data_IF_565611559507
#
_entry.id   IF_565611559507
#
_cell.length_a   1.000
_cell.length_b   1.000
_cell.length_c   1.000
_cell.angle_alpha   90.00
_cell.angle_beta   90.00
_cell.angle_gamma   90.00
#
_symmetry.space_group_name_H-M   'P 1'
#
loop_
_entity.id
_entity.type
_entity.pdbx_description
1 polymer ?
#
# COMPACT_ATOMS: atom_id res chain seq x y z
N UNK A 1 -23.68 10.66 -43.11
CA UNK A 1 -24.21 9.45 -42.28
C UNK A 1 -23.75 9.34 -41.55
N UNK A 2 -23.58 10.27 -40.36
CA UNK A 2 -23.06 10.35 -38.90
C UNK A 2 -23.09 10.72 -37.58
N UNK A 3 -24.74 11.13 -37.87
CA UNK A 3 -26.20 11.67 -36.77
C UNK A 3 -26.62 10.44 -36.04
N UNK A 4 -26.30 9.26 -36.59
CA UNK A 4 -27.01 8.46 -36.21
C UNK A 4 -25.92 7.43 -34.55
N UNK A 5 -25.10 7.85 -35.45
CA UNK A 5 -23.97 7.01 -34.35
C UNK A 5 -23.72 7.83 -33.10
N UNK A 6 -24.00 8.95 -33.17
CA UNK A 6 -23.87 10.29 -31.98
C UNK A 6 -25.25 10.26 -31.01
N UNK A 7 -25.78 9.80 -31.54
CA UNK A 7 -27.48 9.67 -30.63
C UNK A 7 -27.53 8.22 -30.06
N UNK A 8 -26.82 7.25 -30.66
CA UNK A 8 -26.86 5.78 -30.18
C UNK A 8 -25.93 6.05 -29.00
N UNK A 9 -24.57 6.46 -29.36
CA UNK A 9 -23.23 6.75 -27.85
C UNK A 9 -24.21 7.19 -27.29
N UNK A 10 -24.58 8.67 -27.40
CA UNK A 10 -25.43 9.10 -25.89
C UNK A 10 -26.42 8.38 -25.43
N UNK A 11 -26.80 7.75 -25.86
CA UNK A 11 -27.68 6.81 -25.10
C UNK A 11 -27.25 5.36 -24.74
N UNK A 12 -26.41 5.19 -25.03
CA UNK A 12 -25.50 3.84 -24.35
C UNK A 12 -24.73 4.47 -22.97
N UNK A 13 -24.08 5.74 -23.20
CA UNK A 13 -23.19 6.86 -22.27
C UNK A 13 -24.36 6.91 -21.09
N UNK A 14 -25.40 7.22 -21.74
CA UNK A 14 -26.50 7.89 -20.90
C UNK A 14 -27.08 6.42 -19.70
N UNK A 15 -27.38 5.58 -20.32
CA UNK A 15 -28.11 3.83 -19.65
C UNK A 15 -26.60 3.54 -18.79
N UNK A 16 -25.23 3.67 -19.12
CA UNK A 16 -23.89 3.25 -17.62
C UNK A 16 -24.81 4.53 -16.98
N UNK A 17 -24.36 6.02 -17.09
CA UNK A 17 -24.27 6.39 -15.95
C UNK A 17 -25.36 6.47 -14.88
N UNK A 18 -26.65 5.97 -15.45
CA UNK A 18 -27.76 5.87 -14.57
C UNK A 18 -28.15 4.53 -13.91
N UNK A 19 -27.06 3.22 -14.51
CA UNK A 19 -26.87 2.12 -14.13
C UNK A 19 -25.78 2.55 -12.75
N UNK A 20 -24.51 2.98 -12.94
CA UNK A 20 -23.34 3.28 -12.48
C UNK A 20 -23.90 3.60 -11.07
N UNK A 21 -25.14 4.53 -10.96
CA UNK A 21 -25.77 5.07 -9.15
C UNK A 21 -25.89 4.23 -8.20
N UNK A 22 -26.16 2.53 -8.57
CA UNK A 22 -26.76 1.42 -8.01
C UNK A 22 -25.67 0.34 -7.85
N UNK A 23 -24.22 0.53 -9.22
CA UNK A 23 -23.62 -0.51 -8.88
C UNK A 23 -22.14 0.61 -8.49
N UNK A 24 -21.79 -0.35 -7.51
CA UNK A 24 -20.49 1.30 -6.66
C UNK A 24 -19.26 1.07 -7.76
N UNK A 25 -18.96 1.39 -8.78
CA UNK A 25 -17.79 1.85 -9.14
C UNK A 25 -16.91 2.48 -8.13
N UNK A 26 -16.64 1.69 -7.42
CA UNK A 26 -15.34 2.43 -6.15
C UNK A 26 -14.05 2.39 -7.15
N UNK A 27 -14.09 3.42 -7.78
CA UNK A 27 -12.98 4.39 -8.33
C UNK A 27 -12.12 4.54 -7.21
N UNK A 28 -11.72 2.85 -7.22
CA UNK A 28 -10.14 2.79 -5.82
C UNK A 28 -9.16 2.98 -6.90
N UNK A 29 -8.71 3.97 -7.63
CA UNK A 29 -7.19 4.15 -8.63
C UNK A 29 -6.87 5.73 -8.92
N UNK A 30 -7.19 6.75 -7.41
CA UNK A 30 -6.06 7.64 -8.49
C UNK A 30 -4.61 7.31 -7.97
N UNK A 31 -4.53 7.14 -9.34
CA UNK A 31 -2.58 7.22 -9.46
C UNK A 31 -2.01 8.28 -9.60
N UNK A 32 -1.69 8.65 -8.10
CA UNK A 32 -1.29 9.73 -8.29
C UNK A 32 0.04 9.17 -8.06
N UNK A 33 1.36 8.65 -8.48
CA UNK A 33 2.52 8.34 -8.06
C UNK A 33 2.42 8.04 -6.03
N UNK A 34 2.07 7.31 -5.94
CA UNK A 34 1.84 7.20 -4.42
C UNK A 34 2.98 7.32 -3.55
N UNK A 35 3.18 6.90 -2.00
CA UNK A 35 4.37 7.05 -1.02
C UNK A 35 5.27 5.99 -1.77
N UNK A 36 4.91 4.82 -2.03
CA UNK A 36 6.10 3.77 -3.19
C UNK A 36 6.61 4.28 -4.56
N UNK A 37 5.98 5.61 -4.87
CA UNK A 37 6.54 6.07 -6.63
C UNK A 37 5.40 5.16 -7.51
N UNK A 38 6.04 4.37 -8.19
CA UNK A 38 5.97 3.46 -9.67
C UNK A 38 5.12 2.25 -8.79
N UNK A 39 5.78 1.74 -7.90
CA UNK A 39 5.56 0.43 -7.25
C UNK A 39 4.46 0.52 -6.44
N UNK A 40 3.64 -0.40 -7.03
CA UNK A 40 2.22 -0.49 -5.95
C UNK A 40 2.98 -1.32 -4.21
N UNK A 41 2.31 -0.69 -3.10
CA UNK A 41 2.08 -0.85 -2.06
C UNK A 41 2.21 -2.13 -1.63
N UNK A 42 1.13 -2.84 -2.55
CA UNK A 42 0.47 -4.12 -2.88
C UNK A 42 1.44 -5.46 -3.20
N UNK A 43 1.99 -4.89 -4.24
CA UNK A 43 3.21 -6.09 -4.72
C UNK A 43 4.49 -5.60 -4.01
N UNK A 44 4.98 -4.84 -3.19
CA UNK A 44 5.73 -4.76 -2.52
C UNK A 44 5.70 -4.95 -0.90
N UNK A 45 4.32 -5.38 -0.93
CA UNK A 45 3.66 -6.41 0.75
C UNK A 45 3.88 -7.20 0.54
N UNK A 46 3.70 -8.14 -0.56
CA UNK A 46 4.37 -9.84 -1.46
C UNK A 46 5.62 -9.12 -1.00
N UNK A 47 6.57 -8.40 -1.82
CA UNK A 47 8.12 -8.69 -1.32
C UNK A 47 9.02 -8.80 -0.10
N UNK A 48 7.83 -8.11 1.02
CA UNK A 48 7.96 -7.91 2.39
C UNK A 48 7.33 -9.43 2.82
N UNK A 49 6.89 -10.32 2.25
CA UNK A 49 6.97 -11.59 2.82
C UNK A 49 8.26 -12.19 3.64
N UNK A 50 9.40 -12.31 3.19
CA UNK A 50 10.47 -12.34 4.39
C UNK A 50 10.32 -11.51 5.42
N UNK A 51 9.88 -10.33 5.67
CA UNK A 51 9.57 -9.91 6.69
C UNK A 51 8.41 -9.86 7.79
N UNK A 52 7.22 -10.69 7.16
CA UNK A 52 6.07 -11.36 7.73
C UNK A 52 6.01 -11.86 8.90
N UNK A 53 6.92 -13.25 9.30
CA UNK A 53 6.75 -12.90 10.79
C UNK A 53 7.50 -12.25 11.70
N UNK A 54 8.34 -11.21 11.47
CA UNK A 54 9.14 -10.35 12.24
C UNK A 54 8.00 -8.84 11.85
N UNK A 55 7.05 -9.27 11.50
CA UNK A 55 5.96 -7.44 11.15
C UNK A 55 4.81 -8.46 12.00
N UNK A 56 4.57 -9.43 12.18
CA UNK A 56 3.51 -10.76 13.20
C UNK A 56 4.40 -10.24 14.68
N UNK A 57 5.09 -10.83 14.78
CA UNK A 57 5.86 -11.15 16.39
C UNK A 57 7.11 -10.37 16.29
N UNK A 58 7.01 -9.61 17.64
CA UNK A 58 8.13 -8.66 17.66
C UNK A 58 9.13 -9.43 18.07
N UNK A 59 9.08 -10.63 18.51
CA UNK A 59 10.04 -11.67 19.53
C UNK A 59 11.06 -12.33 18.16
N UNK A 60 10.57 -12.66 16.83
CA UNK A 60 11.15 -13.28 15.78
C UNK A 60 11.89 -12.29 15.12
N UNK A 61 13.27 -13.09 15.23
CA UNK A 61 14.60 -12.47 14.66
C UNK A 61 14.40 -11.74 13.45
N UNK A 62 14.43 -10.53 12.52
CA UNK A 62 14.37 -10.05 11.20
C UNK A 62 15.54 -10.61 10.31
N UNK A 63 14.92 -11.29 9.12
CA UNK A 63 15.89 -12.06 8.20
C UNK A 63 16.54 -10.73 7.55
N UNK A 64 17.69 -10.93 7.45
CA UNK A 64 19.15 -9.93 7.03
C UNK A 64 18.08 -9.18 4.99
N UNK A 65 17.43 -10.48 4.66
CA UNK A 65 17.03 -10.09 3.09
C UNK A 65 15.93 -9.37 3.63
N UNK A 66 14.97 -9.14 4.50
CA UNK A 66 14.18 -8.33 5.27
C UNK A 66 14.52 -7.26 5.84
N UNK A 67 16.10 -6.59 6.20
CA UNK A 67 16.43 -5.43 6.40
C UNK A 67 17.10 -4.67 5.74
N UNK A 68 17.74 -5.38 4.31
CA UNK A 68 18.09 -4.93 3.00
C UNK A 68 17.02 -4.63 2.01
N UNK A 69 15.76 -4.97 2.22
CA UNK A 69 14.43 -4.42 1.32
C UNK A 69 14.37 -3.46 2.20
N UNK A 70 14.12 -3.03 3.60
CA UNK A 70 13.38 -2.14 4.38
C UNK A 70 14.24 -0.80 3.92
N UNK A 71 16.16 -1.29 4.22
CA UNK A 71 16.77 0.04 3.80
C UNK A 71 17.06 0.58 2.44
N UNK A 72 16.46 0.01 1.58
CA UNK A 72 16.07 0.40 0.39
C UNK A 72 14.93 1.40 -0.17
N UNK A 73 13.81 1.36 0.87
CA UNK A 73 12.40 1.43 0.88
C UNK A 73 12.44 2.69 1.42
N UNK A 74 11.68 3.63 1.33
CA UNK A 74 11.35 5.26 2.01
C UNK A 74 10.70 5.16 2.92
N UNK A 75 10.50 5.41 4.08
CA UNK A 75 9.54 5.69 5.09
C UNK A 75 8.19 5.88 4.86
N UNK A 76 7.39 6.67 4.23
CA UNK A 76 6.29 6.87 3.97
C UNK A 76 5.92 5.39 3.16
N UNK A 77 6.45 4.99 1.87
CA UNK A 77 6.35 3.82 1.61
C UNK A 77 5.99 2.89 2.27
N UNK A 78 6.70 2.60 3.01
CA UNK A 78 7.12 1.15 4.32
C UNK A 78 5.79 1.62 4.79
N UNK A 79 5.20 2.74 5.30
CA UNK A 79 4.24 3.11 6.46
C UNK A 79 2.69 2.78 5.11
N UNK A 80 2.72 2.76 3.96
CA UNK A 80 1.59 2.66 2.82
C UNK A 80 1.97 1.06 2.71
N UNK A 81 2.40 0.59 2.05
CA UNK A 81 2.31 -1.09 2.97
C UNK A 81 2.07 -1.46 4.34
N UNK A 82 2.78 -1.14 5.21
CA UNK A 82 2.22 -1.29 6.62
C UNK A 82 0.23 -1.62 7.03
N UNK A 83 0.22 -0.42 6.28
CA UNK A 83 -1.29 0.19 6.21
C UNK A 83 -2.20 -0.10 5.12
N UNK A 84 -1.53 -0.87 3.96
CA UNK A 84 -2.50 -1.57 3.01
C UNK A 84 -3.34 -3.03 3.36
N UNK A 85 -4.44 -3.04 2.67
CA UNK A 85 -5.19 -4.08 2.86
C UNK A 85 -4.58 -5.32 2.75
N UNK A 86 -3.49 -6.12 1.72
CA UNK A 86 -2.79 -7.06 1.71
C UNK A 86 -1.60 -7.61 2.98
N UNK A 87 -0.86 -6.09 3.97
CA UNK A 87 -0.11 -5.96 5.01
C UNK A 87 -1.31 -6.64 5.98
N UNK A 88 -3.06 -6.01 5.99
CA UNK A 88 -3.74 -6.83 7.04
C UNK A 88 -3.98 -8.30 6.55
N UNK A 89 -4.54 -8.13 5.57
CA UNK A 89 -4.44 -9.87 4.72
C UNK A 89 -3.73 -10.87 5.55
N UNK A 90 -2.38 -10.84 5.21
CA UNK A 90 -1.30 -11.13 5.69
C UNK A 90 -0.82 -11.66 7.31
N UNK A 91 -1.71 -10.76 8.39
CA UNK A 91 -1.87 -10.61 9.47
C UNK A 91 -1.09 -9.68 9.63
N UNK A 92 -0.18 -9.09 9.23
CA UNK A 92 0.88 -8.03 9.55
C UNK A 92 0.50 -7.07 10.46
N UNK A 93 1.20 -7.17 11.78
CA UNK A 93 0.61 -5.65 13.06
C UNK A 93 1.25 -4.77 12.67
N UNK A 94 0.86 -3.75 12.54
CA UNK A 94 1.10 -2.43 12.42
C UNK A 94 2.13 -1.97 13.34
N UNK A 95 1.49 -2.11 14.85
CA UNK A 95 2.36 -2.10 15.90
C UNK A 95 3.61 -2.48 16.07
N UNK A 96 3.74 -3.71 15.70
CA UNK A 96 5.33 -4.92 15.91
C UNK A 96 5.94 -4.54 14.48
N UNK A 97 5.20 -4.41 13.25
CA UNK A 97 6.02 -3.78 12.14
C UNK A 97 6.77 -2.69 12.03
N UNK A 98 6.26 -1.12 12.47
CA UNK A 98 7.12 0.24 12.80
C UNK A 98 7.85 -0.03 13.76
N UNK A 99 8.57 -1.54 14.71
CA UNK A 99 9.59 -1.42 15.36
C UNK A 99 10.91 -2.76 14.31
N UNK A 100 10.51 -3.31 13.04
CA UNK A 100 11.25 -3.68 12.38
C UNK A 100 12.39 -2.58 12.03
N UNK A 101 12.57 -1.58 11.36
CA UNK A 101 13.22 -0.45 11.22
C UNK A 101 14.51 -0.29 11.89
N UNK A 102 13.57 -0.09 13.62
CA UNK A 102 14.72 -0.30 15.03
C UNK A 102 15.52 -1.67 15.19
N UNK A 103 14.75 -2.80 14.57
CA UNK A 103 15.37 -4.36 15.48
C UNK A 103 16.38 -4.31 13.34
N UNK A 104 16.25 -3.61 12.77
CA UNK A 104 17.11 -3.61 11.36
C UNK A 104 18.55 -3.08 11.73
N UNK A 105 18.55 -2.07 12.90
CA UNK A 105 19.40 -0.99 12.61
C UNK A 105 19.59 0.20 11.79
N UNK A 106 18.41 0.13 10.94
CA UNK A 106 19.11 1.16 9.39
C UNK A 106 19.54 2.44 10.17
N UNK A 107 20.31 3.14 10.14
CA UNK A 107 20.76 3.80 9.98
C UNK A 107 20.49 5.39 9.15
N UNK A 108 20.17 6.43 9.66
CA UNK A 108 19.76 7.44 9.01
C UNK A 108 17.90 7.62 8.69
N UNK A 109 17.05 7.26 9.23
CA UNK A 109 15.78 6.63 8.61
C UNK A 109 15.28 7.68 9.93
N UNK A 110 14.54 8.73 9.56
CA UNK A 110 14.02 9.62 10.11
C UNK A 110 12.67 8.92 11.62
N UNK A 111 13.45 9.23 12.42
CA UNK A 111 12.55 8.81 13.66
C UNK A 111 11.34 9.70 14.32
N UNK A 112 10.27 8.56 14.79
CA UNK A 112 8.90 9.25 14.55
C UNK A 112 8.15 9.82 13.82
N UNK A 113 8.27 8.84 12.54
CA UNK A 113 7.39 9.24 11.19
C UNK A 113 6.11 8.51 11.78
N UNK A 114 4.80 9.41 11.22
CA UNK A 114 3.28 9.16 11.25
C UNK A 114 2.87 8.53 10.19
N UNK A 115 2.34 7.02 10.97
CA UNK A 115 1.92 6.21 9.85
C UNK A 115 0.33 6.04 10.34
N UNK A 116 -0.68 7.20 10.06
CA UNK A 116 -1.58 7.30 10.12
C UNK A 116 -1.76 7.21 11.83
N UNK A 117 -2.03 7.02 12.54
CA UNK A 117 -2.33 6.70 14.23
C UNK A 117 -0.70 5.62 14.98
N UNK A 118 0.04 4.93 13.94
CA UNK A 118 1.06 4.58 14.43
C UNK A 118 2.28 5.83 14.09
N UNK A 119 3.77 5.33 14.46
CA UNK A 119 5.00 5.95 14.87
C UNK A 119 6.10 5.01 13.94
N UNK A 120 6.80 5.41 12.98
CA UNK A 120 7.78 4.25 12.71
C UNK A 120 9.51 4.77 13.54
N UNK A 121 9.72 3.45 14.65
CA UNK A 121 10.65 3.72 15.13
C UNK A 121 11.65 3.45 14.81
N UNK A 122 12.72 4.36 13.97
CA UNK A 122 13.78 4.08 13.48
C UNK A 122 15.15 3.43 14.16
#
# INVERSE_FOLDING_TARGET
MEGGVILRYICIVGLFAIVGNNWGFEIEGVDGAGECGQLDPEVLAYKLAPCAAAAQDKNVEVPPNCCALIQKVRTSCLCAIILSKEAKSLGINPVVAVTIPKRCKIAGRPRGYKCGAYVVQA
#
